data_IF_284160915650
#
_entry.id   IF_284160915650
#
_cell.length_a   1.000
_cell.length_b   1.000
_cell.length_c   1.000
_cell.angle_alpha   90.00
_cell.angle_beta   90.00
_cell.angle_gamma   90.00
#
_symmetry.space_group_name_H-M   'P 1'
#
loop_
_entity.id
_entity.type
_entity.pdbx_description
1 polymer ?
#
# COMPACT_ATOMS: atom_id res chain seq x y z
N UNK A 1 -4.23 5.02 -0.86
CA UNK A 1 -3.62 5.47 0.65
C UNK A 1 -2.80 6.85 0.09
N UNK A 2 -2.97 8.08 0.82
CA UNK A 2 -2.62 9.09 0.55
C UNK A 2 -0.92 9.24 1.50
N UNK A 3 -0.21 9.71 0.75
CA UNK A 3 1.69 10.14 1.48
C UNK A 3 1.19 10.91 2.87
N UNK A 4 0.48 11.48 3.31
CA UNK A 4 0.36 12.27 4.40
C UNK A 4 -0.34 11.59 5.38
N UNK A 5 -0.13 11.55 7.21
CA UNK A 5 -0.83 10.77 8.13
C UNK A 5 -1.69 12.03 8.61
N UNK A 6 -2.47 13.26 7.56
CA UNK A 6 -3.17 14.32 7.84
C UNK A 6 -4.75 13.60 7.68
N UNK A 7 -4.82 12.68 7.09
CA UNK A 7 -6.17 12.21 6.74
C UNK A 7 -6.53 11.28 7.67
N UNK A 8 -5.91 11.15 8.70
CA UNK A 8 -6.73 10.45 10.03
C UNK A 8 -7.46 11.46 10.58
N UNK A 9 -8.57 11.47 11.13
CA UNK A 9 -9.27 12.33 11.85
C UNK A 9 -8.78 12.51 13.54
N UNK A 10 -8.48 12.93 13.52
CA UNK A 10 -7.50 13.35 14.51
C UNK A 10 -8.52 13.35 16.18
N UNK A 11 -9.80 13.51 16.07
CA UNK A 11 -10.92 13.32 17.03
C UNK A 11 -11.27 12.12 17.41
N UNK A 12 -10.94 10.70 16.33
CA UNK A 12 -11.48 9.73 16.01
C UNK A 12 -10.85 8.63 16.57
N UNK A 13 -10.66 8.00 17.33
CA UNK A 13 -10.53 6.44 18.05
C UNK A 13 -9.99 5.66 16.25
N UNK A 14 -8.28 5.50 16.33
CA UNK A 14 -7.76 4.59 14.94
C UNK A 14 -9.01 3.50 14.59
N UNK A 15 -8.91 2.47 15.38
CA UNK A 15 -10.30 1.40 14.97
C UNK A 15 -11.52 1.98 14.80
N UNK A 16 -12.04 2.89 14.99
CA UNK A 16 -13.46 3.60 14.18
C UNK A 16 -13.22 3.99 12.89
N UNK A 17 -11.64 4.58 12.68
CA UNK A 17 -11.33 5.19 11.44
C UNK A 17 -11.39 3.82 10.57
N UNK A 18 -10.56 2.40 10.68
CA UNK A 18 -10.34 1.69 10.18
C UNK A 18 -11.45 0.92 9.82
N UNK A 19 -12.64 0.48 10.58
CA UNK A 19 -13.74 0.03 10.62
C UNK A 19 -15.17 0.97 9.79
N UNK A 20 -14.56 2.00 9.69
CA UNK A 20 -15.77 3.24 9.87
C UNK A 20 -16.80 3.42 8.85
N UNK A 21 -16.37 3.05 7.23
CA UNK A 21 -17.34 2.80 6.14
C UNK A 21 -17.86 1.25 6.16
N UNK A 22 -17.03 0.12 6.53
CA UNK A 22 -17.45 -1.13 6.72
C UNK A 22 -19.03 -0.85 7.68
N UNK A 23 -19.08 -0.65 8.76
CA UNK A 23 -20.82 -0.19 9.41
C UNK A 23 -21.19 0.31 8.46
N UNK A 24 -21.08 1.50 7.88
CA UNK A 24 -21.58 2.55 6.78
C UNK A 24 -22.72 1.81 5.71
N UNK A 25 -21.77 0.78 5.09
CA UNK A 25 -22.46 -0.18 4.16
C UNK A 25 -23.10 -1.64 5.18
N UNK A 26 -22.77 -1.93 6.44
CA UNK A 26 -23.58 -2.91 6.78
C UNK A 26 -25.06 -2.34 7.45
N UNK A 27 -25.03 -1.29 7.65
CA UNK A 27 -26.07 -0.15 8.47
C UNK A 27 -27.39 -0.38 6.80
N UNK A 28 -26.88 -0.31 5.53
CA UNK A 28 -28.14 -0.52 4.48
C UNK A 28 -28.54 -1.60 4.51
N UNK A 29 -27.56 -2.60 4.71
CA UNK A 29 -27.97 -4.41 4.20
C UNK A 29 -28.63 -5.49 5.26
N UNK A 30 -28.90 -4.28 6.65
CA UNK A 30 -29.24 -5.18 7.41
C UNK A 30 -29.20 -6.16 8.28
N UNK A 31 -27.41 -6.43 8.62
CA UNK A 31 -27.19 -7.51 9.38
C UNK A 31 -26.29 -6.76 10.67
N UNK A 32 -26.66 -5.81 11.35
CA UNK A 32 -25.95 -4.66 12.39
C UNK A 32 -24.57 -5.72 13.10
N UNK A 33 -25.00 -6.74 13.84
CA UNK A 33 -24.40 -7.41 15.03
C UNK A 33 -23.43 -8.32 14.15
N UNK A 34 -23.45 -9.17 13.54
CA UNK A 34 -22.85 -9.77 12.94
C UNK A 34 -21.53 -9.63 11.99
N UNK A 35 -21.91 -8.99 11.22
CA UNK A 35 -21.07 -8.00 10.53
C UNK A 35 -20.16 -6.86 11.68
N UNK A 36 -20.28 -6.38 12.42
CA UNK A 36 -19.60 -5.85 13.75
C UNK A 36 -18.68 -6.31 13.99
N UNK A 37 -18.66 -7.66 14.78
CA UNK A 37 -17.71 -8.79 14.87
C UNK A 37 -17.40 -9.31 13.84
N UNK A 38 -17.19 -9.67 12.95
CA UNK A 38 -16.64 -9.42 11.83
C UNK A 38 -15.50 -8.52 11.45
N UNK A 39 -15.85 -7.62 11.46
CA UNK A 39 -15.00 -6.24 11.03
C UNK A 39 -14.05 -6.10 11.99
N UNK A 40 -14.17 -6.20 13.23
CA UNK A 40 -13.78 -5.97 14.35
C UNK A 40 -12.70 -6.75 14.65
N UNK A 41 -12.96 -8.76 14.51
CA UNK A 41 -11.90 -9.56 14.02
C UNK A 41 -10.89 -9.37 12.44
N UNK A 42 -11.42 -8.91 11.65
CA UNK A 42 -10.44 -8.72 10.47
C UNK A 42 -9.29 -7.59 11.32
N UNK A 43 -10.18 -6.38 11.82
CA UNK A 43 -9.51 -5.26 11.93
C UNK A 43 -8.15 -5.69 12.97
N UNK A 44 -8.33 -6.68 14.00
CA UNK A 44 -7.68 -6.94 15.18
C UNK A 44 -6.19 -7.98 13.98
N UNK A 45 -6.50 -8.88 12.98
CA UNK A 45 -5.87 -9.23 12.79
C UNK A 45 -5.11 -8.55 11.63
N UNK A 46 -5.84 -7.86 11.01
CA UNK A 46 -4.79 -6.37 10.05
C UNK A 46 -3.70 -5.90 10.83
N UNK A 47 -4.25 -5.33 12.04
CA UNK A 47 -3.69 -4.51 13.09
C UNK A 47 -1.72 -6.02 13.61
N UNK A 48 -2.51 -7.02 13.40
CA UNK A 48 -1.09 -8.26 14.12
C UNK A 48 -0.46 -8.20 13.44
N UNK A 49 -0.62 -8.48 11.58
CA UNK A 49 -0.27 -8.18 10.82
C UNK A 49 0.90 -7.56 10.28
N UNK A 50 0.85 -6.38 10.66
CA UNK A 50 0.84 -5.24 10.61
C UNK A 50 2.18 -4.89 11.89
N UNK A 51 2.63 -5.85 12.38
CA UNK A 51 3.45 -5.33 13.55
C UNK A 51 2.86 -4.26 14.63
N UNK A 52 1.47 -4.20 14.25
CA UNK A 52 0.58 -3.28 15.35
C UNK A 52 -0.08 -4.04 16.59
N UNK A 53 0.06 -3.79 17.92
CA UNK A 53 -1.03 -3.59 18.79
C UNK A 53 -2.04 -3.66 19.03
N UNK A 54 -3.10 -4.65 19.66
CA UNK A 54 -4.78 -4.33 19.46
C UNK A 54 -5.06 -2.99 20.59
N UNK A 55 -4.63 -2.68 21.18
CA UNK A 55 -4.74 -1.58 22.20
C UNK A 55 -4.33 -0.36 20.91
N UNK A 56 -3.66 -0.36 20.23
CA UNK A 56 -4.01 0.73 18.83
C UNK A 56 -4.69 1.27 18.13
N UNK A 57 -6.12 0.34 18.33
CA UNK A 57 -7.56 0.77 17.83
C UNK A 57 -7.96 1.73 19.08
N UNK A 58 -7.55 1.77 19.77
CA UNK A 58 -8.15 2.76 21.10
C UNK A 58 -7.59 4.59 21.29
N UNK A 59 -6.17 4.24 20.67
CA UNK A 59 -5.38 4.81 20.57
C UNK A 59 -6.37 6.23 19.16
N UNK A 60 -5.59 7.41 19.50
CA UNK A 60 -6.34 8.92 18.44
C UNK A 60 -5.16 8.58 17.62
N UNK A 61 -5.04 9.51 16.49
CA UNK A 61 -3.93 9.46 15.62
C UNK A 61 -2.41 10.41 16.26
N UNK A 62 -3.12 11.62 17.05
CA UNK A 62 -1.50 12.12 17.49
C UNK A 62 -0.75 11.24 18.67
N UNK A 63 -1.91 10.10 19.05
CA UNK A 63 -0.62 9.06 19.83
C UNK A 63 0.18 8.63 19.59
N UNK A 64 -0.32 8.40 17.71
CA UNK A 64 0.69 7.34 17.28
C UNK A 64 1.93 8.16 16.65
N UNK A 65 3.53 6.85 16.55
CA UNK A 65 4.46 7.54 15.63
C UNK A 65 3.95 7.81 14.09
N UNK A 66 4.67 8.45 13.67
CA UNK A 66 4.65 8.31 11.82
C UNK A 66 4.54 7.08 11.18
N UNK A 67 5.44 6.42 11.83
CA UNK A 67 5.31 4.79 10.91
C UNK A 67 4.11 4.15 11.38
N UNK A 68 3.77 4.11 12.83
CA UNK A 68 2.50 3.65 12.74
C UNK A 68 1.14 4.27 12.41
N UNK A 69 1.01 5.28 11.87
CA UNK A 69 0.12 6.19 11.38
C UNK A 69 0.29 5.65 10.33
N UNK A 70 1.22 5.24 9.31
CA UNK A 70 1.44 5.39 7.97
C UNK A 70 0.33 3.38 8.22
N UNK A 71 1.28 2.92 8.81
CA UNK A 71 0.33 1.70 8.47
C UNK A 71 -1.12 1.38 9.05
N UNK A 72 -1.70 2.58 10.53
CA UNK A 72 -2.83 2.51 10.38
C UNK A 72 -3.56 2.75 8.65
N UNK A 73 -3.28 3.97 8.57
CA UNK A 73 -3.56 4.29 6.67
C UNK A 73 -3.53 2.96 5.64
N UNK A 74 -2.87 2.12 5.72
CA UNK A 74 -3.03 1.47 4.94
C UNK A 74 -3.97 0.04 5.25
N UNK A 75 -4.17 -0.08 6.67
CA UNK A 75 -5.18 -0.90 7.06
C UNK A 75 -6.76 0.04 6.88
N UNK A 76 -7.12 1.14 7.00
CA UNK A 76 -8.32 1.59 6.15
C UNK A 76 -8.16 1.22 4.95
N UNK A 77 -7.78 1.00 4.01
CA UNK A 77 -7.49 1.07 2.71
C UNK A 77 -7.90 -0.63 2.53
N UNK A 78 -6.85 -1.38 2.81
CA UNK A 78 -7.34 -2.96 2.96
C UNK A 78 -8.32 -2.98 3.62
N UNK A 79 -9.08 -2.65 4.99
CA UNK A 79 -10.19 -3.45 5.43
C UNK A 79 -11.38 -2.79 4.51
N UNK A 80 -11.61 -2.04 3.50
CA UNK A 80 -12.38 -1.49 2.73
C UNK A 80 -12.96 -2.18 1.51
N UNK A 81 -12.00 -2.93 1.50
CA UNK A 81 -12.23 -3.96 0.03
C UNK A 81 -12.22 -3.16 -1.26
N UNK A 82 -12.26 -1.94 -1.59
CA UNK A 82 -12.26 -1.28 -2.89
C UNK A 82 -12.19 -2.31 -3.43
N UNK A 83 -12.63 -1.48 -5.35
CA UNK A 83 -11.55 -2.10 -6.66
C UNK A 83 -10.65 -1.69 -6.95
N UNK A 84 -10.15 -0.77 -6.14
CA UNK A 84 -9.39 0.58 -6.79
C UNK A 84 -8.28 0.50 -5.45
N UNK A 85 -7.69 0.33 -5.52
CA UNK A 85 -6.10 0.88 -4.54
C UNK A 85 -5.32 1.91 -5.00
N UNK A 86 -5.36 3.41 -4.91
CA UNK A 86 -3.90 3.71 -5.19
C UNK A 86 -3.39 3.92 -4.38
N UNK A 87 -2.08 3.53 -4.21
CA UNK A 87 -1.25 4.06 -3.04
C UNK A 87 -0.25 4.76 -3.84
N UNK A 88 -0.18 6.03 -2.59
CA UNK A 88 1.10 6.86 -3.34
C UNK A 88 2.25 6.85 -2.02
N UNK A 89 3.55 6.30 -2.11
CA UNK A 89 4.27 5.82 -1.38
C UNK A 89 4.13 5.42 -0.14
N UNK A 90 3.53 3.99 -0.36
CA UNK A 90 2.84 3.07 1.12
C UNK A 90 3.87 3.07 2.27
N UNK A 91 5.03 2.51 1.60
CA UNK A 91 6.03 2.22 2.67
C UNK A 91 6.79 2.88 3.01
N UNK A 92 7.25 4.35 2.95
CA UNK A 92 8.14 4.94 3.61
C UNK A 92 7.82 4.92 5.36
N UNK A 93 9.33 4.54 5.91
CA UNK A 93 9.01 4.57 7.84
C UNK A 93 8.50 2.92 8.11
N UNK A 94 8.43 1.45 7.08
CA UNK A 94 8.50 0.75 7.41
C UNK A 94 9.86 -0.28 7.20
N UNK A 95 9.93 -0.87 8.02
CA UNK A 95 11.26 -1.81 7.59
C UNK A 95 10.87 -3.24 6.43
N UNK A 96 11.94 -3.35 5.87
CA UNK A 96 11.63 -3.97 4.80
C UNK A 96 10.95 -5.44 4.75
N UNK A 97 10.99 -5.71 5.72
CA UNK A 97 10.04 -6.92 5.96
C UNK A 97 8.13 -6.65 6.21
N UNK A 98 8.28 -5.56 6.63
CA UNK A 98 6.70 -4.86 6.65
C UNK A 98 6.64 -3.78 5.53
N UNK A 99 7.40 -3.66 4.62
CA UNK A 99 7.67 -2.99 3.29
C UNK A 99 6.80 -4.32 1.86
N UNK A 100 7.51 -5.13 2.14
CA UNK A 100 7.67 -6.37 1.19
C UNK A 100 5.84 -6.99 1.85
N UNK A 101 5.69 -7.25 2.79
CA UNK A 101 4.41 -7.89 3.22
C UNK A 101 2.92 -6.67 2.63
N UNK A 102 3.47 -5.49 2.91
CA UNK A 102 2.57 -4.63 1.95
C UNK A 102 2.71 -4.74 0.82
N UNK A 103 3.59 -4.63 0.16
CA UNK A 103 3.58 -5.24 -1.14
C UNK A 103 2.69 -6.09 -2.02
N UNK A 104 3.33 -7.05 -0.92
CA UNK A 104 2.03 -8.80 -1.03
C UNK A 104 0.83 -8.55 -1.36
N UNK A 105 0.19 -7.78 -0.40
CA UNK A 105 -1.08 -7.76 0.19
C UNK A 105 -1.63 -7.20 -0.97
N UNK A 106 -0.85 -6.23 -1.65
CA UNK A 106 -1.51 -5.50 -2.90
C UNK A 106 -1.41 -6.26 -4.00
N UNK A 107 -0.18 -7.06 -4.30
CA UNK A 107 -0.26 -8.02 -5.09
C UNK A 107 -1.60 -9.27 -5.18
N UNK A 108 -1.65 -9.62 -3.74
CA UNK A 108 -2.89 -10.36 -3.32
C UNK A 108 -4.13 -10.21 -4.39
N UNK A 109 -4.11 -8.54 -3.23
CA UNK A 109 -5.44 -8.02 -3.89
C UNK A 109 -5.80 -7.75 -5.40
N UNK A 110 -4.36 -7.73 -6.39
CA UNK A 110 -4.69 -7.47 -7.89
C UNK A 110 -5.27 -8.90 -8.40
N UNK A 111 -4.66 -9.73 -7.84
CA UNK A 111 -5.15 -11.57 -7.68
C UNK A 111 -6.40 -11.55 -7.84
N UNK A 112 -6.87 -10.96 -6.64
CA UNK A 112 -7.93 -11.32 -6.78
C UNK A 112 -9.38 -10.43 -7.42
N UNK A 113 -8.82 -9.96 -8.67
CA UNK A 113 -9.49 -9.37 -9.58
C UNK A 113 -9.65 -7.71 -9.23
N UNK A 114 -9.04 -7.33 -8.76
CA UNK A 114 -9.29 -5.86 -8.07
C UNK A 114 -7.87 -4.97 -8.96
N UNK A 115 -7.83 -3.73 -8.96
CA UNK A 115 -6.90 -2.73 -9.73
C UNK A 115 -6.23 -2.04 -8.65
N UNK A 116 -4.68 -2.18 -8.27
CA UNK A 116 -3.79 -1.35 -8.12
C UNK A 116 -2.97 -0.45 -8.45
N UNK A 117 -3.17 0.88 -8.41
CA UNK A 117 -2.22 2.08 -8.63
C UNK A 117 -0.84 2.26 -7.47
N UNK A 118 -0.17 1.94 -7.92
CA UNK A 118 1.21 1.70 -7.12
C UNK A 118 1.68 3.18 -7.37
N UNK A 119 2.41 3.97 -6.51
CA UNK A 119 3.32 5.36 -6.82
C UNK A 119 5.11 5.09 -6.25
N UNK A 120 5.79 5.23 -6.45
CA UNK A 120 6.74 4.79 -5.27
C UNK A 120 8.09 5.43 -6.14
N UNK A 121 9.21 5.13 -5.64
CA UNK A 121 10.39 5.19 -5.83
C UNK A 121 11.05 4.11 -5.78
N UNK A 122 10.81 3.34 -5.28
CA UNK A 122 11.42 1.88 -5.18
C UNK A 122 10.58 1.04 -6.11
N UNK A 123 11.93 0.99 -6.84
CA UNK A 123 11.77 0.62 -8.08
C UNK A 123 11.97 -1.13 -7.94
N UNK A 124 13.19 -1.88 -7.00
CA UNK A 124 12.91 -3.07 -6.50
C UNK A 124 11.74 -3.59 -5.81
N UNK A 125 10.97 -3.33 -5.12
CA UNK A 125 9.78 -3.13 -4.70
C UNK A 125 8.99 -3.68 -5.21
N UNK A 126 8.99 -2.13 -6.41
CA UNK A 126 7.64 -2.25 -7.39
C UNK A 126 7.58 -3.82 -8.72
N UNK A 127 9.27 -3.84 -8.87
CA UNK A 127 9.66 -5.44 -9.43
C UNK A 127 9.12 -6.59 -8.99
N UNK A 128 8.82 -6.73 -8.27
CA UNK A 128 8.72 -7.66 -7.10
C UNK A 128 6.49 -8.05 -7.69
N UNK A 129 6.32 -7.04 -7.39
CA UNK A 129 4.81 -7.34 -7.08
C UNK A 129 3.97 -6.63 -8.73
N UNK A 130 4.36 -5.38 -9.35
CA UNK A 130 3.60 -5.22 -10.39
C UNK A 130 3.61 -5.74 -12.07
N UNK A 131 2.56 -5.80 -12.45
CA UNK A 131 2.38 -6.25 -13.98
C UNK A 131 2.96 -5.61 -14.90
N UNK A 132 3.14 -4.04 -14.11
CA UNK A 132 3.75 -2.63 -15.48
C UNK A 132 3.64 -2.27 -14.52
N UNK A 133 4.88 -1.61 -15.21
CA UNK A 133 5.78 -0.17 -14.90
C UNK A 133 5.56 1.05 -15.50
N UNK A 134 5.25 2.30 -15.21
CA UNK A 134 5.37 3.40 -15.80
C UNK A 134 6.22 4.24 -15.57
N UNK A 135 6.99 4.90 -16.43
CA UNK A 135 8.61 5.19 -15.63
C UNK A 135 7.79 7.01 -15.87
N UNK A 136 8.09 7.71 -14.80
CA UNK A 136 6.84 8.93 -14.85
C UNK A 136 9.11 10.04 -14.40
N UNK A 137 8.94 10.79 -15.57
CA UNK A 137 10.08 11.54 -15.66
C UNK A 137 10.03 13.32 -15.90
N UNK A 138 10.13 14.02 -15.15
CA UNK A 138 10.38 15.81 -15.77
C UNK A 138 9.28 15.94 -16.34
N UNK A 139 8.10 15.79 -15.46
CA UNK A 139 6.47 16.48 -15.33
C UNK A 139 5.84 14.99 -16.54
N UNK A 140 6.30 14.14 -17.08
CA UNK A 140 5.63 13.33 -18.35
C UNK A 140 6.09 11.75 -18.03
N UNK A 141 5.06 11.14 -18.69
CA UNK A 141 5.40 9.81 -18.98
C UNK A 141 6.23 9.09 -19.95
N UNK A 142 7.44 8.73 -19.49
CA UNK A 142 8.99 8.62 -20.57
C UNK A 142 8.92 6.85 -21.29
N UNK A 143 8.35 6.37 -20.54
CA UNK A 143 8.05 4.61 -20.62
C UNK A 143 6.40 4.06 -19.75
N UNK A 144 6.26 2.89 -20.88
CA UNK A 144 5.40 1.48 -20.10
C UNK A 144 5.85 0.78 -20.73
N UNK A 145 6.48 -0.28 -19.97
CA UNK A 145 7.45 -1.49 -20.15
C UNK A 145 6.13 -2.63 -19.05
N UNK A 146 6.37 -3.99 -19.50
CA UNK A 146 5.87 -4.66 -18.75
C UNK A 146 7.00 -5.12 -17.35
N UNK A 147 6.88 -5.63 -16.78
CA UNK A 147 7.55 -6.23 -15.27
C UNK A 147 8.75 -7.26 -16.20
N UNK A 148 8.19 -8.04 -17.01
CA UNK A 148 9.33 -9.36 -17.76
C UNK A 148 10.30 -8.32 -18.86
N UNK A 149 10.06 -7.15 -19.11
CA UNK A 149 10.98 -6.54 -20.07
C UNK A 149 12.23 -6.06 -19.17
N UNK A 150 12.06 -5.77 -18.03
CA UNK A 150 12.86 -5.86 -17.51
C UNK A 150 14.07 -6.98 -16.91
N UNK A 151 13.62 -8.04 -17.59
CA UNK A 151 14.77 -9.13 -17.64
C UNK A 151 15.91 -8.67 -18.78
N UNK A 152 15.32 -7.87 -19.13
CA UNK A 152 16.18 -7.98 -20.59
C UNK A 152 16.74 -6.30 -21.34
N UNK A 153 17.58 -5.73 -20.91
CA UNK A 153 17.49 -4.15 -20.89
C UNK A 153 17.19 -3.72 -22.44
N UNK A 154 17.91 -4.59 -23.38
CA UNK A 154 17.18 -4.16 -24.74
C UNK A 154 15.48 -4.18 -24.77
N UNK A 155 15.22 -4.20 -24.36
CA UNK A 155 13.46 -3.87 -24.05
C UNK A 155 13.30 -2.74 -23.52
N UNK A 156 14.02 -2.08 -22.66
CA UNK A 156 13.54 -0.79 -22.08
C UNK A 156 14.38 0.22 -23.53
N UNK A 157 13.44 1.12 -23.39
CA UNK A 157 13.62 2.02 -25.02
C UNK A 157 13.96 3.38 -24.49
N UNK A 158 13.26 3.59 -23.30
CA UNK A 158 13.89 5.00 -22.80
C UNK A 158 15.41 4.98 -21.91
N UNK A 159 16.43 5.60 -22.62
CA UNK A 159 17.71 5.77 -21.73
C UNK A 159 17.63 5.95 -19.94
N UNK A 160 16.86 6.85 -19.65
CA UNK A 160 16.16 6.88 -18.39
C UNK A 160 16.06 5.76 -17.83
N UNK A 161 14.87 5.01 -17.84
CA UNK A 161 14.68 3.68 -17.59
C UNK A 161 16.03 3.10 -17.83
N UNK A 162 16.59 2.63 -18.72
CA UNK A 162 17.79 1.83 -18.82
C UNK A 162 18.42 2.24 -17.35
N UNK A 163 18.80 3.37 -17.14
CA UNK A 163 19.54 4.12 -15.84
C UNK A 163 18.79 3.95 -14.72
N UNK A 164 17.58 3.76 -14.93
CA UNK A 164 17.46 3.77 -13.31
C UNK A 164 17.58 2.50 -12.78
N UNK A 165 16.75 1.57 -13.93
CA UNK A 165 17.35 -0.12 -13.72
C UNK A 165 19.05 -0.50 -13.06
N UNK A 166 19.22 0.08 -14.17
CA UNK A 166 21.31 -0.40 -13.72
C UNK A 166 21.64 0.27 -12.53
N UNK A 167 20.85 1.36 -11.68
CA UNK A 167 21.14 1.47 -10.18
C UNK A 167 20.50 1.09 -9.20
N UNK A 168 20.18 0.08 -9.58
CA UNK A 168 19.42 -0.97 -8.50
C UNK A 168 20.50 -1.91 -7.96
N UNK A 169 20.59 -2.12 -6.69
CA UNK A 169 20.87 -2.94 -5.82
C UNK A 169 21.66 -4.12 -6.47
N UNK A 170 22.87 -4.35 -6.44
CA UNK A 170 23.73 -5.70 -7.29
C UNK A 170 23.53 -5.80 -8.39
N UNK A 171 23.12 -4.79 -9.45
CA UNK A 171 23.50 -4.61 -10.94
C UNK A 171 24.49 -3.71 -11.31
N UNK A 172 24.86 -2.91 -10.59
CA UNK A 172 26.87 -2.72 -10.82
C UNK A 172 26.13 -1.18 -11.71
N UNK A 173 26.94 -0.33 -11.14
CA UNK A 173 27.23 0.24 -12.20
C UNK A 173 28.93 0.30 -12.02
N UNK A 174 29.31 -0.59 -13.67
CA UNK A 174 30.68 -0.53 -14.45
C UNK A 174 31.12 0.78 -14.51
N UNK A 175 31.72 1.52 -13.56
CA UNK A 175 32.73 2.44 -13.30
C UNK A 175 33.22 2.48 -14.61
#
# INVERSE_FOLDING_TARGET
VPQSVNYLDPLMKVGRQIIGETKKRQKLFGEADQGKRQAEARMRDLLGRYGLADEVADLYPFELSGGMARRVLLLTALMRQPRLIIADEPTPGMDLALAKQAMQDFRTFADDGNGVLLITHDLELALEVADRIVVFYAGTTVEEAKVTDFADETLLRHPYTRALYEALPGRGFAA
#
